data_IF_791615306501
#
_entry.id   IF_791615306501
#
_cell.length_a   1.000
_cell.length_b   1.000
_cell.length_c   1.000
_cell.angle_alpha   90.00
_cell.angle_beta   90.00
_cell.angle_gamma   90.00
#
_symmetry.space_group_name_H-M   'P 1'
#
loop_
_entity.id
_entity.type
_entity.pdbx_description
1 polymer ?
#
# COMPACT_ATOMS: atom_id res chain seq x y z
N UNK A 1 16.40 -2.41 11.43
CA UNK A 1 16.45 -2.79 10.13
C UNK A 1 15.39 -3.57 9.95
N UNK A 2 14.04 -3.74 9.02
CA UNK A 2 12.75 -4.44 8.89
C UNK A 2 13.45 -5.29 8.01
N UNK A 3 13.15 -6.48 8.82
CA UNK A 3 13.37 -7.86 8.71
C UNK A 3 13.00 -8.58 7.45
N UNK A 4 13.48 -8.62 6.19
CA UNK A 4 13.10 -9.57 5.25
C UNK A 4 12.65 -10.96 5.43
N UNK A 5 11.53 -11.41 5.22
CA UNK A 5 11.23 -12.87 5.08
C UNK A 5 9.60 -12.74 5.22
N UNK A 6 9.19 -12.69 4.02
CA UNK A 6 7.74 -12.87 3.92
C UNK A 6 6.83 -11.80 3.58
N UNK A 7 6.86 -10.50 3.83
CA UNK A 7 5.55 -9.60 3.60
C UNK A 7 6.04 -8.98 1.88
N UNK A 8 7.04 -9.15 1.49
CA UNK A 8 6.61 -9.10 -0.42
C UNK A 8 5.05 -9.74 -0.62
N UNK A 9 4.58 -10.77 -0.20
CA UNK A 9 3.56 -11.42 -1.13
C UNK A 9 2.20 -10.41 -0.14
N UNK A 10 2.06 -9.69 1.10
CA UNK A 10 1.45 -9.05 1.39
C UNK A 10 0.94 -7.83 1.47
N UNK A 11 0.31 -7.99 0.13
CA UNK A 11 0.10 -6.13 -0.05
C UNK A 11 -0.75 -5.36 1.29
N UNK A 12 -1.27 -5.88 2.65
CA UNK A 12 -1.15 -5.58 3.32
C UNK A 12 -0.20 -4.60 3.87
N UNK A 13 1.35 -5.19 3.82
CA UNK A 13 2.73 -4.49 4.29
C UNK A 13 2.88 -2.83 3.18
N UNK A 14 2.21 -3.34 1.68
CA UNK A 14 2.62 -2.12 1.05
C UNK A 14 1.33 -0.92 1.38
N UNK A 15 0.38 -1.13 1.77
CA UNK A 15 -0.82 -0.22 2.06
C UNK A 15 -0.29 -0.12 3.53
N UNK A 16 0.25 -0.16 4.27
CA UNK A 16 0.47 0.13 5.71
C UNK A 16 2.34 1.05 5.25
N UNK A 17 2.64 0.71 4.97
CA UNK A 17 3.85 1.22 3.96
C UNK A 17 3.59 2.87 3.00
N UNK A 18 2.43 2.63 2.36
CA UNK A 18 1.43 3.73 1.86
C UNK A 18 0.76 4.85 2.74
N UNK A 19 0.08 4.16 3.95
CA UNK A 19 -0.09 5.22 4.70
C UNK A 19 0.53 5.89 5.48
N UNK A 20 2.02 5.27 5.92
CA UNK A 20 2.82 6.03 6.68
C UNK A 20 3.57 6.86 6.00
N UNK A 21 3.74 6.76 4.40
CA UNK A 21 4.56 7.72 3.53
C UNK A 21 3.68 8.89 3.55
N UNK A 22 2.16 8.86 3.07
CA UNK A 22 1.09 9.58 3.57
C UNK A 22 1.14 10.72 4.79
N UNK A 23 1.57 9.80 6.25
CA UNK A 23 1.29 10.77 7.17
C UNK A 23 2.86 11.52 7.28
N UNK A 24 3.93 11.41 6.59
CA UNK A 24 5.29 11.89 5.97
C UNK A 24 5.20 13.02 5.35
N UNK A 25 3.92 13.15 4.37
CA UNK A 25 4.01 14.01 3.25
C UNK A 25 4.25 13.53 2.11
N UNK A 26 4.72 12.30 2.04
CA UNK A 26 5.48 11.78 0.82
C UNK A 26 4.43 11.26 -0.36
N UNK A 27 3.56 11.82 -0.95
CA UNK A 27 2.65 11.54 -1.50
C UNK A 27 2.64 10.79 -2.91
N UNK A 28 3.64 11.13 -3.27
CA UNK A 28 4.36 10.03 -4.79
C UNK A 28 4.60 8.64 -4.44
N UNK A 29 5.67 8.71 -3.22
CA UNK A 29 6.01 7.54 -2.69
C UNK A 29 4.62 7.19 -2.01
N UNK A 30 4.25 7.21 -1.21
CA UNK A 30 2.69 6.41 -0.88
C UNK A 30 1.59 6.24 -1.98
N UNK A 31 1.77 6.66 -3.29
CA UNK A 31 0.94 6.39 -4.36
C UNK A 31 1.60 5.21 -4.60
N UNK A 32 3.14 5.06 -4.92
CA UNK A 32 4.08 4.19 -5.94
C UNK A 32 3.27 2.53 -4.80
N UNK A 33 3.15 2.74 -3.25
CA UNK A 33 3.42 2.05 -2.83
C UNK A 33 1.63 0.84 -2.76
N UNK A 34 0.73 2.07 -2.74
CA UNK A 34 -0.67 1.71 -3.25
C UNK A 34 -1.10 0.85 -4.17
N UNK A 35 -0.15 1.49 -5.55
CA UNK A 35 -0.53 0.71 -6.63
C UNK A 35 0.26 -0.64 -6.86
N UNK A 36 1.50 -0.67 -5.71
CA UNK A 36 2.35 -2.10 -5.65
C UNK A 36 1.20 -3.23 -5.01
N UNK A 37 0.67 -2.72 -4.06
CA UNK A 37 -0.67 -3.27 -2.99
C UNK A 37 -1.84 -3.84 -4.09
N UNK A 38 -2.23 -3.04 -4.79
CA UNK A 38 -3.25 -3.43 -5.79
C UNK A 38 -2.79 -4.49 -6.30
N UNK A 39 -1.78 -4.34 -7.13
CA UNK A 39 -1.41 -5.52 -7.98
C UNK A 39 -0.86 -6.77 -7.32
N UNK A 40 -1.11 -6.58 -5.89
CA UNK A 40 -0.69 -8.21 -5.51
C UNK A 40 -2.16 -8.46 -4.72
N UNK A 41 -3.02 -7.43 -4.79
CA UNK A 41 -4.67 -7.64 -3.82
C UNK A 41 -5.10 -8.64 -4.85
N UNK A 42 -5.84 -10.08 -4.55
CA UNK A 42 -6.35 -10.60 -4.87
C UNK A 42 -7.99 -10.32 -4.55
N UNK A 43 -8.65 -10.28 -3.71
CA UNK A 43 -9.56 -9.79 -2.86
C UNK A 43 -10.21 -8.22 -3.55
N UNK A 44 -11.54 -9.20 -3.85
CA UNK A 44 -11.70 -7.42 -4.40
C UNK A 44 -12.82 -6.39 -3.93
N UNK A 45 -12.68 -6.87 -2.33
CA UNK A 45 -12.80 -5.78 -1.06
C UNK A 45 -11.73 -5.36 -0.66
N UNK A 46 -10.67 -5.60 -0.28
CA UNK A 46 -9.18 -5.21 -0.57
C UNK A 46 -8.64 -4.19 -1.58
N UNK A 47 -8.87 -4.34 -2.83
CA UNK A 47 -8.72 -3.79 -3.70
C UNK A 47 -9.54 -2.45 -3.47
N UNK A 48 -10.98 -2.86 -3.63
CA UNK A 48 -11.58 -1.41 -3.28
C UNK A 48 -11.37 -0.34 -1.37
N UNK A 49 -10.67 -1.10 -1.05
CA UNK A 49 -10.53 -0.03 -0.15
C UNK A 49 -8.94 0.91 -0.47
N UNK A 50 -8.01 -0.66 -1.32
CA UNK A 50 -6.71 0.47 -1.63
C UNK A 50 -7.19 1.58 -2.74
N UNK A 51 -8.15 1.71 -3.47
CA UNK A 51 -8.81 2.29 -4.56
C UNK A 51 -9.29 3.47 -3.82
N UNK A 52 -9.94 3.48 -3.02
CA UNK A 52 -10.37 4.43 -1.91
C UNK A 52 -9.30 5.15 -0.96
N UNK A 53 -8.38 4.76 -0.92
CA UNK A 53 -7.59 5.31 -0.29
C UNK A 53 -6.45 5.85 -1.09
N UNK A 54 -6.34 5.96 -2.45
CA UNK A 54 -6.06 6.47 -3.77
C UNK A 54 -6.59 7.41 -3.93
N UNK A 55 -7.50 7.55 -3.79
CA UNK A 55 -8.67 8.71 -4.38
C UNK A 55 -8.71 9.79 -2.78
N UNK A 56 -8.38 9.71 -1.84
CA UNK A 56 -7.78 10.28 -0.95
C UNK A 56 -6.23 11.30 -0.55
N UNK A 57 -5.45 10.80 -1.54
CA UNK A 57 -3.53 11.47 -1.86
C UNK A 57 -3.94 12.70 -2.74
#
# INVERSE_FOLDING_TARGET
VMAQGGLDGYHLAHAARADMQRRLGLTEAAKASYQRALELTRQPAERRFIEGRLDQL
#
